data_IF_599010022202
#
_entry.id   IF_599010022202
#
_cell.length_a   1.000
_cell.length_b   1.000
_cell.length_c   1.000
_cell.angle_alpha   90.00
_cell.angle_beta   90.00
_cell.angle_gamma   90.00
#
_symmetry.space_group_name_H-M   'P 1'
#
loop_
_entity.id
_entity.type
_entity.pdbx_description
1 polymer ?
#
# COMPACT_ATOMS: atom_id res chain seq x y z
N UNK A 1 4.67 -5.64 18.40
CA UNK A 1 4.61 -6.16 16.95
C UNK A 1 3.75 -6.77 16.71
N UNK A 2 3.06 -8.32 17.40
CA UNK A 2 3.01 -9.09 16.37
C UNK A 2 1.06 -8.30 16.54
N UNK A 3 0.62 -7.41 17.43
CA UNK A 3 -1.02 -6.82 16.69
C UNK A 3 -1.37 -5.68 16.27
N UNK A 4 0.25 -5.13 15.89
CA UNK A 4 0.21 -4.28 14.97
C UNK A 4 0.28 -4.57 13.12
N UNK A 5 0.91 -5.99 13.34
CA UNK A 5 1.23 -6.50 11.81
C UNK A 5 -0.12 -7.46 11.93
N UNK A 6 -0.87 -7.91 12.86
CA UNK A 6 -2.44 -8.30 12.51
C UNK A 6 -3.08 -7.65 11.84
N UNK A 7 -3.33 -6.18 12.90
CA UNK A 7 -4.19 -5.09 12.73
C UNK A 7 -3.74 -4.66 11.08
N UNK A 8 -2.75 -4.31 10.76
CA UNK A 8 -2.35 -3.88 9.29
C UNK A 8 -2.89 -4.88 8.75
N UNK A 9 -2.31 -6.49 8.56
CA UNK A 9 -2.78 -7.04 7.61
C UNK A 9 -4.36 -7.31 7.33
N UNK A 10 -4.90 -7.33 8.44
CA UNK A 10 -6.59 -6.97 8.30
C UNK A 10 -6.79 -5.70 7.71
N UNK A 11 -6.63 -4.78 7.43
CA UNK A 11 -6.89 -3.53 6.99
C UNK A 11 -6.15 -4.10 5.20
N UNK A 12 -5.38 -4.68 5.23
CA UNK A 12 -4.90 -4.89 3.90
C UNK A 12 -6.04 -6.19 3.10
N UNK A 13 -6.72 -6.59 3.85
CA UNK A 13 -7.49 -7.84 3.31
C UNK A 13 -8.96 -6.80 2.97
N UNK A 14 -8.88 -5.90 3.80
CA UNK A 14 -10.25 -4.91 3.52
C UNK A 14 -10.25 -4.27 2.58
N UNK A 15 -8.89 -3.51 2.53
CA UNK A 15 -8.79 -2.68 1.02
C UNK A 15 -8.69 -3.95 -0.05
N UNK A 16 -8.21 -4.42 -0.09
CA UNK A 16 -8.31 -5.12 -1.60
C UNK A 16 -9.85 -6.24 -1.59
N UNK A 17 -10.37 -6.56 -0.80
CA UNK A 17 -11.87 -6.60 -0.66
C UNK A 17 -12.37 -5.32 -1.62
N UNK A 18 -12.45 -4.32 -0.67
CA UNK A 18 -13.08 -2.73 -1.41
C UNK A 18 -12.66 -2.07 -2.82
N UNK A 19 -11.14 -2.78 -3.46
CA UNK A 19 -10.93 -2.20 -4.29
C UNK A 19 -12.22 -3.36 -5.49
N UNK A 20 -11.79 -4.88 -5.48
CA UNK A 20 -12.32 -5.89 -5.67
C UNK A 20 -13.63 -5.92 -6.01
N UNK A 21 -14.59 -5.10 -5.12
CA UNK A 21 -15.77 -4.61 -5.15
C UNK A 21 -16.18 -3.28 -6.15
N UNK A 22 -15.55 -2.28 -5.84
CA UNK A 22 -15.04 -1.15 -7.08
C UNK A 22 -14.89 -1.51 -8.51
N UNK A 23 -14.20 -2.23 -8.56
CA UNK A 23 -13.80 -2.67 -10.00
C UNK A 23 -14.88 -3.49 -10.21
N UNK A 24 -15.59 -4.49 -10.03
CA UNK A 24 -16.87 -5.34 -10.29
C UNK A 24 -17.98 -4.53 -10.58
N UNK A 25 -18.68 -3.78 -9.51
CA UNK A 25 -18.96 -2.69 -9.58
C UNK A 25 -18.97 -1.73 -10.90
N UNK A 26 -17.92 -1.34 -11.89
CA UNK A 26 -17.62 -0.56 -12.63
C UNK A 26 -17.95 -1.09 -13.61
N UNK A 27 -18.41 -2.48 -13.79
CA UNK A 27 -18.50 -3.34 -14.91
C UNK A 27 -16.71 -3.97 -15.55
N UNK A 28 -15.75 -3.61 -14.66
CA UNK A 28 -14.23 -4.27 -14.70
C UNK A 28 -13.99 -5.72 -14.25
N UNK A 29 -12.78 -6.29 -14.83
CA UNK A 29 -12.59 -7.24 -13.89
C UNK A 29 -10.82 -7.08 -13.06
N UNK A 30 -11.02 -7.59 -12.00
CA UNK A 30 -10.00 -7.56 -10.53
C UNK A 30 -9.17 -8.72 -11.58
N UNK A 31 -8.34 -8.53 -11.22
CA UNK A 31 -6.76 -8.93 -12.17
C UNK A 31 -6.56 -10.22 -10.94
N UNK A 32 -5.96 -11.19 -11.08
CA UNK A 32 -5.60 -12.52 -10.37
C UNK A 32 -4.25 -12.12 -9.49
N UNK A 33 -4.39 -11.55 -7.92
CA UNK A 33 -3.46 -11.30 -7.22
C UNK A 33 -2.21 -12.30 -7.73
N UNK A 34 -1.02 -11.97 -8.30
CA UNK A 34 0.21 -12.12 -8.28
C UNK A 34 0.70 -13.35 -7.22
N UNK A 35 1.39 -13.96 -7.55
CA UNK A 35 2.73 -14.87 -6.20
C UNK A 35 3.75 -14.15 -5.62
N UNK A 36 3.59 -14.02 -4.64
CA UNK A 36 4.81 -12.87 -3.90
C UNK A 36 5.80 -14.16 -3.06
N UNK A 37 7.33 -13.81 -3.18
CA UNK A 37 8.31 -13.92 -1.96
C UNK A 37 8.48 -12.34 -1.55
N UNK A 38 8.96 -12.68 -0.28
CA UNK A 38 9.65 -11.58 0.52
C UNK A 38 10.75 -12.10 1.47
N UNK A 39 12.02 -11.90 1.41
CA UNK A 39 12.86 -11.39 1.96
C UNK A 39 13.01 -10.90 3.48
N UNK A 40 12.03 -12.02 4.31
CA UNK A 40 12.10 -11.85 5.81
C UNK A 40 12.39 -12.90 6.52
N UNK A 41 13.27 -12.60 6.98
CA UNK A 41 14.19 -13.52 8.33
C UNK A 41 14.06 -13.30 9.74
N UNK A 42 13.87 -12.27 10.32
CA UNK A 42 13.85 -11.54 11.36
C UNK A 42 12.44 -10.04 11.32
N UNK A 43 12.38 -9.13 12.89
CA UNK A 43 11.87 -8.59 12.84
C UNK A 43 12.22 -7.20 12.28
N UNK A 44 13.43 -7.30 11.95
CA UNK A 44 14.08 -5.88 11.21
C UNK A 44 13.58 -6.16 9.81
N UNK A 45 14.35 -7.01 9.16
CA UNK A 45 13.65 -7.27 7.80
C UNK A 45 12.45 -7.11 7.43
N UNK A 46 11.66 -7.72 8.21
CA UNK A 46 10.22 -7.49 8.07
C UNK A 46 9.49 -5.98 7.94
N UNK A 47 9.95 -5.41 8.94
CA UNK A 47 9.80 -3.85 9.38
C UNK A 47 10.31 -3.34 8.38
N UNK A 48 11.24 -3.33 7.79
CA UNK A 48 12.23 -2.86 6.58
C UNK A 48 10.98 -2.67 5.36
N UNK A 49 10.84 -3.90 4.99
CA UNK A 49 9.93 -4.74 3.92
C UNK A 49 8.56 -3.45 3.43
N UNK A 50 8.03 -4.08 5.10
CA UNK A 50 6.81 -3.19 5.29
C UNK A 50 6.75 -1.20 5.01
N UNK A 51 7.87 -1.38 5.87
CA UNK A 51 7.84 0.43 5.43
C UNK A 51 8.13 0.90 3.83
N UNK A 52 8.71 -0.26 3.39
CA UNK A 52 8.80 -0.21 1.74
C UNK A 52 7.57 0.11 0.71
N UNK A 53 6.89 -0.87 1.82
CA UNK A 53 5.69 -1.22 1.00
C UNK A 53 4.38 -0.60 1.07
N UNK A 54 4.66 0.03 2.57
CA UNK A 54 3.38 0.68 2.65
C UNK A 54 3.68 2.17 2.31
N UNK A 55 4.96 2.57 2.08
CA UNK A 55 5.47 4.16 1.15
C UNK A 55 5.11 4.00 -0.26
N UNK A 56 5.31 2.92 -0.84
CA UNK A 56 4.92 2.71 -2.14
C UNK A 56 3.53 2.44 -2.41
N UNK A 57 2.99 2.12 -1.79
CA UNK A 57 1.38 2.19 -1.47
C UNK A 57 0.92 3.95 -1.57
N UNK A 58 1.55 4.29 -0.41
CA UNK A 58 0.58 5.86 -0.70
C UNK A 58 1.17 6.58 -1.67
N UNK A 59 2.43 6.66 -2.17
CA UNK A 59 3.12 6.67 -3.76
C UNK A 59 2.12 6.38 -4.92
N UNK A 60 1.90 5.51 -5.27
CA UNK A 60 0.94 4.38 -5.89
C UNK A 60 -0.52 5.04 -5.95
N UNK A 61 -1.37 5.35 -5.01
CA UNK A 61 -2.76 6.08 -5.01
C UNK A 61 -2.15 7.60 -4.79
N UNK A 62 -1.55 8.33 -4.67
CA UNK A 62 -1.08 9.97 -5.00
C UNK A 62 -1.08 9.73 -6.63
N UNK A 63 0.11 8.66 -7.10
CA UNK A 63 0.17 8.90 -8.48
C UNK A 63 -1.64 8.89 -9.26
N UNK A 64 -2.12 7.58 -8.77
CA UNK A 64 -3.31 7.51 -9.31
C UNK A 64 -4.49 8.22 -9.37
N UNK A 65 -4.50 8.91 -8.61
CA UNK A 65 -5.47 9.81 -7.82
C UNK A 65 -5.59 11.24 -9.17
N UNK A 66 -5.09 11.46 -9.87
CA UNK A 66 -5.18 12.24 -11.16
C UNK A 66 -5.48 11.70 -12.17
N UNK A 67 -6.49 10.33 -12.06
CA UNK A 67 -6.56 9.49 -12.93
C UNK A 67 -7.75 9.05 -13.47
N UNK A 68 -8.15 9.16 -11.70
CA UNK A 68 -9.59 8.50 -10.95
C UNK A 68 -10.42 9.86 -11.37
N UNK A 69 -11.40 9.08 -12.31
CA UNK A 69 -12.50 10.44 -12.92
C UNK A 69 -13.71 10.34 -12.46
N UNK A 70 -14.30 9.25 -11.37
CA UNK A 70 -15.43 9.05 -10.84
C UNK A 70 -14.87 9.34 -9.24
N UNK A 71 -16.00 10.74 -8.64
CA UNK A 71 -15.86 11.41 -7.40
C UNK A 71 -15.68 10.08 -6.40
N UNK A 72 -16.59 9.37 -6.59
CA UNK A 72 -16.81 7.95 -5.19
C UNK A 72 -15.44 7.77 -5.38
N UNK A 73 -15.17 6.49 -6.33
CA UNK A 73 -13.97 6.03 -6.44
C UNK A 73 -12.59 6.80 -5.62
N UNK A 74 -12.48 8.62 -6.31
CA UNK A 74 -11.69 8.81 -5.82
C UNK A 74 -11.27 9.02 -4.16
N UNK A 75 -12.76 9.14 -3.59
CA UNK A 75 -12.95 9.49 -1.68
C UNK A 75 -13.19 8.19 -1.69
N UNK A 76 -12.94 6.96 -2.07
CA UNK A 76 -12.64 5.54 -1.73
C UNK A 76 -10.98 5.79 -1.78
N UNK A 77 -10.52 5.96 -2.61
CA UNK A 77 -8.76 5.65 -2.73
C UNK A 77 -8.58 6.43 -1.51
N UNK A 78 -9.02 8.08 -1.43
CA UNK A 78 -8.17 8.98 -0.37
C UNK A 78 -8.56 8.52 1.34
N UNK A 79 -9.30 7.53 1.41
CA UNK A 79 -9.88 6.18 2.55
C UNK A 79 -8.45 5.67 3.04
N UNK A 80 -8.35 5.18 1.65
CA UNK A 80 -7.55 3.96 1.89
C UNK A 80 -5.99 4.57 2.27
N UNK A 81 -5.65 5.38 1.65
CA UNK A 81 -4.10 6.11 1.39
C UNK A 81 -3.87 6.69 2.59
N UNK A 82 -4.79 7.44 3.59
CA UNK A 82 -4.75 7.84 4.72
C UNK A 82 -4.36 6.52 5.73
N UNK A 83 -4.76 5.35 5.43
CA UNK A 83 -4.51 3.96 6.39
C UNK A 83 -3.39 3.70 6.10
N UNK A 84 -2.85 4.03 4.81
CA UNK A 84 -1.22 3.32 4.21
C UNK A 84 -0.08 4.26 4.34
N UNK A 85 -0.56 5.41 4.89
CA UNK A 85 0.33 6.46 5.48
C UNK A 85 0.23 6.77 6.97
N UNK A 86 -0.65 6.25 7.70
CA UNK A 86 -0.69 5.89 8.99
C UNK A 86 0.16 4.48 9.25
N UNK A 87 -0.12 3.40 8.39
CA UNK A 87 0.82 2.76 8.84
C UNK A 87 2.28 2.34 8.39
N UNK A 88 2.84 3.35 7.61
CA UNK A 88 4.15 3.65 7.31
C UNK A 88 4.57 4.95 8.31
N UNK A 89 3.76 5.56 9.11
CA UNK A 89 4.15 6.32 10.36
C UNK A 89 4.36 5.40 11.45
N UNK A 90 3.55 4.78 11.60
CA UNK A 90 3.13 3.67 13.01
C UNK A 90 4.96 2.69 12.71
N UNK A 91 5.69 2.36 11.32
CA UNK A 91 6.67 1.38 11.05
C UNK A 91 7.76 2.53 11.42
N UNK A 92 7.74 3.53 11.28
CA UNK A 92 8.70 4.00 10.61
C UNK A 92 9.07 4.41 12.61
N UNK A 93 8.01 4.66 12.96
CA UNK A 93 8.25 4.62 14.55
C UNK A 93 8.49 3.38 15.50
N UNK A 94 8.48 2.64 14.93
CA UNK A 94 8.63 1.51 15.31
C UNK A 94 10.54 1.16 15.17
N UNK A 95 10.80 1.72 14.16
CA UNK A 95 12.15 1.71 13.87
C UNK A 95 12.82 2.95 14.29
N UNK A 96 12.13 4.00 15.14
CA UNK A 96 13.17 4.56 16.02
C UNK A 96 13.48 6.07 14.70
N UNK A 97 12.35 6.00 13.61
CA UNK A 97 12.57 7.33 12.57
C UNK A 97 11.06 8.17 12.83
N UNK A 98 11.83 9.10 12.63
CA UNK A 98 10.59 10.28 12.49
C UNK A 98 9.06 9.72 11.48
N UNK A 99 8.11 9.61 11.91
CA UNK A 99 6.79 9.00 11.66
C UNK A 99 6.32 9.74 10.40
N UNK A 100 6.57 11.25 10.32
CA UNK A 100 6.48 12.23 8.85
C UNK A 100 7.46 12.90 9.06
N UNK A 101 8.08 12.49 7.69
CA UNK A 101 9.75 13.38 7.89
C UNK A 101 9.23 14.07 6.65
N UNK A 102 8.41 14.25 5.78
CA UNK A 102 7.99 15.29 4.74
C UNK A 102 6.52 16.35 5.24
N UNK A 103 6.72 17.17 4.44
CA UNK A 103 5.21 17.45 4.43
C UNK A 103 4.16 17.23 3.49
N UNK A 104 5.40 16.74 1.96
CA UNK A 104 4.68 16.33 0.95
C UNK A 104 4.98 14.91 0.89
N UNK A 105 3.89 13.86 0.41
CA UNK A 105 4.41 12.14 -0.08
C UNK A 105 4.39 12.69 -1.11
N UNK A 106 5.64 11.26 -1.69
CA UNK A 106 6.19 10.86 -3.18
C UNK A 106 4.37 10.71 -3.72
N UNK A 107 4.53 10.60 -5.45
CA UNK A 107 3.62 10.58 -6.58
C UNK A 107 4.78 9.46 -7.36
N UNK A 108 4.00 8.33 -7.62
CA UNK A 108 4.96 7.37 -8.06
C UNK A 108 3.72 6.74 -9.65
N UNK A 109 4.21 7.45 -10.60
CA UNK A 109 3.24 6.47 -11.80
C UNK A 109 3.16 4.71 -11.82
N UNK A 110 2.58 4.07 -12.39
CA UNK A 110 1.74 3.07 -12.82
C UNK A 110 3.55 2.14 -13.12
N UNK A 111 3.96 2.26 -14.02
CA UNK A 111 5.06 1.60 -13.89
C UNK A 111 6.30 1.55 -13.31
N UNK A 112 6.35 2.93 -12.62
CA UNK A 112 7.45 3.10 -11.11
C UNK A 112 6.32 2.06 -10.36
N UNK A 113 5.83 1.78 -9.62
CA UNK A 113 4.87 1.10 -9.16
C UNK A 113 5.58 -0.73 -9.29
N UNK A 114 4.70 -0.73 -10.71
CA UNK A 114 5.61 -2.07 -10.90
C UNK A 114 6.78 -2.17 -10.95
N UNK A 115 7.67 -1.78 -10.89
CA UNK A 115 9.28 -1.92 -10.57
C UNK A 115 9.78 -1.75 -9.58
N UNK A 116 8.89 -1.10 -8.17
CA UNK A 116 9.37 -1.31 -7.42
C UNK A 116 8.81 -2.53 -6.36
N UNK A 117 7.40 -2.88 -7.44
CA UNK A 117 6.83 -4.72 -6.76
C UNK A 117 7.80 -5.59 -7.12
N UNK A 118 8.40 -5.42 -8.44
CA UNK A 118 8.83 -6.57 -9.38
C UNK A 118 10.04 -7.48 -8.45
N UNK A 119 10.67 -6.86 -7.59
CA UNK A 119 11.37 -8.18 -6.48
C UNK A 119 11.14 -8.92 -5.95
N UNK A 120 9.64 -8.24 -5.66
CA UNK A 120 8.96 -9.86 -5.01
C UNK A 120 7.71 -10.17 -5.46
N UNK A 121 7.62 -10.24 -6.56
CA UNK A 121 6.98 -11.06 -7.95
C UNK A 121 7.45 -12.78 -7.79
N UNK A 122 7.03 -13.73 -7.71
CA UNK A 122 7.21 -15.01 -7.75
C UNK A 122 7.49 -15.09 -9.39
N UNK A 123 8.48 -15.31 -10.57
CA UNK A 123 8.82 -15.70 -11.60
C UNK A 123 8.12 -17.36 -11.65
#
# INVERSE_FOLDING_TARGET
MSDMAQTFGQHERDHVSAITETINGLGGKPDKAPGFSFPIRDERSFLTLAQTLEETGVSAYNGAATQIEAPEVLAAAGQIVQIEARHAAAIRSARSQAPAPLAFDKSLGMEQVLQAAKPFLKT
#
